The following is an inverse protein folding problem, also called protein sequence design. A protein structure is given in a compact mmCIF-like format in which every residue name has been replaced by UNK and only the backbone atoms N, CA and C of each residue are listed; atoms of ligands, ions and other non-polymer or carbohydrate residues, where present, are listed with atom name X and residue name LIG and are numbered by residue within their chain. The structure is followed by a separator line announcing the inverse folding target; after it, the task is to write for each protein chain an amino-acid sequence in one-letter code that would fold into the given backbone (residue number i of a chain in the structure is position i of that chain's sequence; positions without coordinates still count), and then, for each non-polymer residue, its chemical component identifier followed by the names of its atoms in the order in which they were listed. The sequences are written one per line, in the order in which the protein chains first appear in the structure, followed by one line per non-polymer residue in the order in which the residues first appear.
data_IF_666826846915
#
_entry.id   IF_666826846915
#
_cell.length_a   1.000
_cell.length_b   1.000
_cell.length_c   1.000
_cell.angle_alpha   90.00
_cell.angle_beta   90.00
_cell.angle_gamma   90.00
#
_symmetry.space_group_name_H-M   'P 1'
#
loop_
_entity.id
_entity.type
_entity.pdbx_description
1 polymer ?
#
# COMPACT_ATOMS: atom_id res chain seq x y z
N UNK A 1 -41.67 -22.05 9.06
CA UNK A 1 -40.01 -22.41 10.03
C UNK A 1 -39.37 -22.52 8.73
N UNK A 2 -39.77 -23.48 7.91
CA UNK A 2 -38.32 -23.65 6.56
C UNK A 2 -38.24 -22.66 5.84
N UNK A 3 -39.04 -21.94 5.41
CA UNK A 3 -38.63 -20.38 5.38
C UNK A 3 -37.72 -19.43 5.49
N UNK A 4 -37.79 -19.67 6.72
CA UNK A 4 -36.91 -18.87 7.93
C UNK A 4 -35.55 -19.07 7.73
N UNK A 5 -35.66 -20.47 8.13
CA UNK A 5 -34.10 -21.51 7.58
C UNK A 5 -33.15 -21.18 6.23
N UNK A 6 -34.01 -21.57 5.47
CA UNK A 6 -33.28 -21.16 4.08
C UNK A 6 -32.90 -19.45 3.67
N UNK A 7 -33.49 -18.03 4.21
CA UNK A 7 -33.38 -17.24 4.28
C UNK A 7 -32.02 -17.25 5.07
N UNK A 8 -31.71 -17.54 6.46
CA UNK A 8 -30.65 -18.00 7.30
C UNK A 8 -29.71 -18.16 6.73
N UNK A 9 -29.95 -19.60 5.77
CA UNK A 9 -29.11 -20.54 5.28
C UNK A 9 -28.40 -19.66 3.96
N UNK A 10 -28.77 -19.08 3.44
CA UNK A 10 -28.54 -18.43 2.56
C UNK A 10 -28.20 -16.91 2.61
N UNK A 11 -28.39 -16.20 3.85
CA UNK A 11 -27.09 -15.07 4.27
C UNK A 11 -26.07 -15.70 5.02
N UNK A 12 -26.11 -16.76 5.94
CA UNK A 12 -25.14 -17.44 6.52
C UNK A 12 -24.07 -17.85 5.06
N UNK A 13 -24.01 -18.66 3.80
CA UNK A 13 -23.84 -18.83 2.69
C UNK A 13 -22.83 -17.47 2.19
N UNK A 14 -23.79 -16.16 1.59
CA UNK A 14 -23.30 -15.16 1.38
C UNK A 14 -22.25 -14.46 1.89
N UNK A 15 -22.46 -14.63 3.29
CA UNK A 15 -21.55 -14.00 4.60
C UNK A 15 -19.85 -14.98 4.96
N UNK A 16 -20.09 -15.30 3.85
CA UNK A 16 -18.61 -16.43 3.91
C UNK A 16 -17.44 -16.14 3.41
N UNK A 17 -16.79 -15.13 4.03
CA UNK A 17 -15.72 -14.45 2.98
C UNK A 17 -14.00 -15.33 3.30
N UNK A 18 -14.55 -15.77 2.30
CA UNK A 18 -12.73 -16.47 2.10
C UNK A 18 -11.76 -15.38 2.74
N UNK A 19 -11.10 -15.34 3.47
CA UNK A 19 -9.73 -15.06 3.82
C UNK A 19 -8.66 -15.20 2.80
N UNK A 20 -8.23 -14.62 1.79
CA UNK A 20 -7.44 -14.77 0.63
C UNK A 20 -6.18 -14.27 1.76
N UNK A 21 -5.12 -15.75 1.09
CA UNK A 21 -4.02 -15.44 2.43
C UNK A 21 -3.02 -16.29 1.07
N UNK A 22 -1.74 -15.88 0.58
CA UNK A 22 -1.28 -16.53 -0.49
C UNK A 22 -0.50 -18.23 0.00
N UNK A 23 -0.94 -18.90 -0.86
CA UNK A 23 -0.87 -20.77 -0.16
C UNK A 23 0.14 -20.72 -0.40
N UNK A 24 1.39 -20.28 -1.21
CA UNK A 24 2.68 -20.57 -1.27
C UNK A 24 3.31 -20.12 0.00
N UNK A 25 4.48 -20.87 0.59
CA UNK A 25 5.67 -20.52 1.00
C UNK A 25 6.24 -19.19 0.71
N UNK A 26 6.70 -18.25 1.36
CA UNK A 26 8.01 -17.35 0.90
C UNK A 26 8.92 -17.86 0.23
N UNK A 27 8.92 -18.05 -0.64
CA UNK A 27 9.98 -18.80 -1.88
C UNK A 27 10.39 -17.84 -3.00
N UNK A 28 12.02 -17.74 -3.03
CA UNK A 28 12.13 -16.55 -3.99
C UNK A 28 10.90 -16.48 -5.70
N UNK A 29 9.89 -15.84 -5.31
CA UNK A 29 9.27 -15.46 -6.19
C UNK A 29 10.30 -14.38 -7.21
N UNK A 30 9.29 -14.08 -8.87
CA UNK A 30 9.84 -13.31 -9.58
C UNK A 30 9.70 -11.84 -9.02
N UNK A 31 11.03 -10.96 -8.42
CA UNK A 31 10.71 -9.73 -7.82
C UNK A 31 10.15 -9.09 -9.04
N UNK A 32 9.13 -8.66 -8.87
CA UNK A 32 8.34 -7.42 -9.72
C UNK A 32 9.47 -6.69 -10.39
N UNK A 33 9.51 -5.48 -11.25
CA UNK A 33 10.73 -4.84 -11.57
C UNK A 33 10.79 -3.88 -10.60
N UNK A 34 12.13 -3.47 -10.73
CA UNK A 34 12.18 -1.83 -9.33
C UNK A 34 11.56 -0.85 -10.10
N UNK A 35 11.07 0.03 -9.64
CA UNK A 35 10.09 1.41 -9.77
C UNK A 35 11.30 2.36 -10.34
N UNK A 36 11.10 2.76 -11.26
CA UNK A 36 12.53 3.61 -11.67
C UNK A 36 12.01 5.27 -11.61
N UNK A 37 12.23 5.85 -10.23
CA UNK A 37 12.09 6.77 -9.43
C UNK A 37 11.95 8.21 -9.81
N UNK A 38 13.23 8.17 -10.90
CA UNK A 38 13.67 9.33 -12.01
C UNK A 38 12.24 9.64 -13.12
N UNK A 39 11.41 8.26 -12.98
CA UNK A 39 10.18 8.94 -14.01
C UNK A 39 8.95 9.35 -12.65
N UNK A 40 8.32 10.32 -13.77
CA UNK A 40 6.80 10.82 -12.50
C UNK A 40 6.06 9.47 -12.57
N UNK A 41 5.97 8.73 -13.37
CA UNK A 41 4.96 7.26 -13.13
C UNK A 41 4.98 6.30 -12.28
N UNK A 42 6.38 6.21 -11.33
CA UNK A 42 6.69 5.63 -10.42
C UNK A 42 6.28 6.66 -8.92
N UNK A 43 5.63 7.62 -8.66
CA UNK A 43 5.01 8.51 -8.04
C UNK A 43 3.64 8.06 -7.74
N UNK A 44 3.08 7.86 -6.44
CA UNK A 44 1.76 7.86 -6.62
C UNK A 44 1.24 9.43 -6.24
N UNK A 45 2.21 10.62 -5.37
CA UNK A 45 2.34 11.83 -5.62
C UNK A 45 3.46 12.94 -5.54
N UNK A 46 3.35 13.89 -6.95
CA UNK A 46 4.39 14.95 -6.72
C UNK A 46 3.67 16.56 -6.54
N UNK A 47 4.27 17.43 -6.04
CA UNK A 47 3.70 18.46 -5.78
C UNK A 47 3.38 19.33 -6.93
N UNK A 48 3.77 19.02 -8.00
CA UNK A 48 3.72 19.72 -9.79
C UNK A 48 2.72 19.05 -10.49
N UNK A 49 1.96 17.90 -9.87
CA UNK A 49 1.58 17.18 -10.61
C UNK A 49 -0.25 16.68 -9.92
N UNK A 50 -1.35 17.15 -10.98
CA UNK A 50 -2.25 17.17 -10.38
C UNK A 50 -3.17 15.64 -9.83
N UNK A 51 -3.31 15.03 -8.45
CA UNK A 51 -3.31 13.91 -7.94
C UNK A 51 -4.28 13.97 -6.98
N UNK A 52 -4.27 12.48 -6.52
CA UNK A 52 -5.44 12.37 -5.35
C UNK A 52 -5.06 13.18 -3.69
N UNK A 53 -3.37 13.23 -3.65
CA UNK A 53 -3.22 14.32 -2.46
C UNK A 53 -3.42 15.69 -2.24
N UNK A 54 -3.98 16.14 -3.49
CA UNK A 54 -4.45 17.13 -3.64
C UNK A 54 -5.98 17.49 -3.53
N UNK A 55 -6.39 16.32 -2.67
CA UNK A 55 -7.73 16.13 -2.64
C UNK A 55 -8.60 17.71 -1.04
N UNK A 56 -8.99 18.09 -1.20
CA UNK A 56 -9.56 19.01 0.28
C UNK A 56 -11.08 19.04 0.56
N UNK A 57 -11.19 18.85 1.77
CA UNK A 57 -12.46 18.54 2.18
C UNK A 57 -13.76 19.75 2.09
N UNK A 58 -12.99 21.19 1.91
CA UNK A 58 -13.90 22.42 2.02
C UNK A 58 -13.03 23.68 1.25
N UNK A 59 -13.62 24.59 0.81
CA UNK A 59 -12.95 25.30 0.09
C UNK A 59 -12.01 26.26 0.78
N UNK A 60 -12.28 26.50 2.10
CA UNK A 60 -12.04 26.98 3.20
C UNK A 60 -10.55 26.03 3.73
N UNK A 61 -9.82 25.23 3.12
CA UNK A 61 -9.21 24.46 3.29
C UNK A 61 -8.60 24.16 2.44
N UNK A 62 -7.67 24.72 1.13
CA UNK A 62 -7.22 25.09 0.18
C UNK A 62 -5.71 23.90 0.16
N UNK A 63 -5.85 23.21 -0.78
CA UNK A 63 -4.18 22.73 -1.21
C UNK A 63 -3.16 23.97 -1.10
N UNK A 64 -2.09 23.83 -0.48
CA UNK A 64 -1.18 24.84 -0.77
C UNK A 64 -0.11 24.94 -0.79
N UNK A 65 0.70 23.25 -1.23
CA UNK A 65 1.59 22.86 -2.13
C UNK A 65 2.87 23.57 -2.41
N UNK A 66 1.97 24.71 -3.16
CA UNK A 66 2.98 25.46 -4.45
C UNK A 66 3.86 26.46 -3.22
N UNK A 67 2.51 27.07 -2.17
CA UNK A 67 4.01 27.78 -1.12
C UNK A 67 3.87 27.62 -0.34
N UNK A 68 4.72 26.12 0.06
CA UNK A 68 4.85 25.16 0.74
C UNK A 68 6.43 25.44 1.11
N UNK A 69 6.60 25.51 2.64
CA UNK A 69 8.40 25.49 2.80
C UNK A 69 8.74 24.09 3.40
N UNK A 70 7.79 23.28 3.34
CA UNK A 70 8.39 22.07 3.58
C UNK A 70 7.65 21.08 2.76
N UNK A 71 8.77 19.53 3.21
CA UNK A 71 8.39 18.48 1.97
C UNK A 71 7.89 17.20 2.98
N UNK A 72 7.45 16.72 2.72
CA UNK A 72 6.39 15.47 3.59
C UNK A 72 6.97 14.49 2.41
N UNK A 73 7.39 13.35 2.35
CA UNK A 73 7.38 12.06 2.07
C UNK A 73 6.92 11.05 2.50
N UNK A 74 5.90 10.86 2.02
CA UNK A 74 4.67 10.34 2.49
C UNK A 74 4.20 8.84 2.20
N UNK A 75 4.55 7.86 2.81
CA UNK A 75 5.00 5.82 2.79
C UNK A 75 3.62 6.05 2.56
N UNK A 76 2.57 5.42 1.96
CA UNK A 76 1.38 4.98 1.92
C UNK A 76 1.46 3.48 2.84
N UNK A 77 0.43 2.93 3.08
CA UNK A 77 0.29 1.90 3.92
C UNK A 77 0.09 0.37 2.59
N UNK A 78 0.55 -0.68 3.27
CA UNK A 78 -0.20 -1.54 2.55
C UNK A 78 -2.05 -1.57 2.12
N UNK A 79 -2.68 -2.11 0.94
CA UNK A 79 -3.31 -1.68 0.89
C UNK A 79 -3.72 -3.50 -0.24
N UNK A 80 -3.02 -4.20 0.51
CA UNK A 80 -2.66 -5.19 -1.13
C UNK A 80 -2.74 -6.24 -0.32
N UNK A 81 -4.42 -6.75 -0.28
CA UNK A 81 -4.90 -7.86 0.13
C UNK A 81 -4.92 -9.32 -0.79
N UNK A 82 -4.64 -8.90 -1.91
CA UNK A 82 -4.69 -9.85 -3.10
C UNK A 82 -5.97 -10.51 -3.32
N UNK A 83 -6.11 -11.29 -4.89
CA UNK A 83 -7.63 -11.60 -4.88
C UNK A 83 -7.80 -13.59 -4.55
N UNK A 84 -9.20 -13.72 -4.91
CA UNK A 84 -8.94 -15.07 -4.65
C UNK A 84 -8.32 -15.80 -5.49
N UNK A 85 -7.24 -16.66 -4.86
CA UNK A 85 -6.18 -17.42 -5.90
C UNK A 85 -4.68 -16.91 -5.40
N UNK A 86 -4.63 -15.61 -5.23
CA UNK A 86 -3.13 -14.81 -4.97
C UNK A 86 -2.05 -15.53 -4.65
N UNK A 87 -1.33 -15.66 -5.12
CA UNK A 87 0.12 -16.15 -4.95
C UNK A 87 0.99 -15.34 -4.70
N UNK A 88 1.14 -14.29 -4.94
CA UNK A 88 1.70 -13.26 -5.20
C UNK A 88 1.93 -12.71 -3.70
N UNK A 89 3.85 -12.37 -3.07
CA UNK A 89 3.63 -11.83 -1.76
C UNK A 89 3.52 -10.62 -1.19
N UNK A 90 3.96 -10.23 -3.11
CA UNK A 90 4.49 -8.80 -3.42
C UNK A 90 3.25 -7.82 -4.23
N UNK A 91 2.32 -6.71 -4.37
CA UNK A 91 1.67 -6.39 -4.99
C UNK A 91 2.82 -5.84 -6.14
N UNK A 92 2.46 -5.95 -7.78
CA UNK A 92 3.53 -5.28 -8.17
C UNK A 92 3.33 -3.93 -8.73
N UNK A 93 4.34 -3.26 -9.36
CA UNK A 93 4.29 -1.55 -9.09
C UNK A 93 3.56 -0.88 -10.13
N UNK A 94 2.85 -1.79 -10.94
CA UNK A 94 2.15 -1.61 -12.05
C UNK A 94 1.08 -2.07 -12.49
N UNK A 95 0.78 -3.09 -11.62
CA UNK A 95 -0.81 -3.36 -11.52
C UNK A 95 -1.62 -1.93 -11.11
N UNK A 96 -2.46 -1.40 -12.50
CA UNK A 96 -3.74 -0.32 -12.48
C UNK A 96 -4.85 -0.58 -11.52
N UNK A 97 -5.15 -1.77 -10.91
CA UNK A 97 -6.12 -1.76 -10.31
C UNK A 97 -6.09 -1.69 -8.75
N UNK A 98 -4.18 -2.01 -8.11
CA UNK A 98 -3.95 -1.95 -7.08
C UNK A 98 -3.79 -0.09 -6.81
N UNK A 99 -3.09 0.36 -7.87
CA UNK A 99 -2.90 1.76 -8.10
C UNK A 99 -3.86 2.78 -7.93
N UNK A 100 -5.09 2.60 -8.70
CA UNK A 100 -6.82 3.01 -8.60
C UNK A 100 -7.03 3.30 -6.98
N UNK A 101 -7.03 1.66 -6.28
CA UNK A 101 -7.13 1.80 -5.02
C UNK A 101 -6.44 2.51 -3.77
N UNK A 102 -4.96 2.58 -4.25
CA UNK A 102 -3.96 3.48 -3.44
C UNK A 102 -4.45 5.09 -3.52
N UNK A 103 -4.66 5.11 -4.46
CA UNK A 103 -4.94 6.69 -5.07
C UNK A 103 -6.43 6.95 -3.87
N UNK A 104 -7.22 6.45 -4.95
CA UNK A 104 -8.52 6.67 -4.13
C UNK A 104 -8.77 6.44 -2.99
N UNK A 105 -7.78 6.24 -1.81
CA UNK A 105 -7.93 5.74 -0.73
C UNK A 105 -7.02 6.52 0.38
N UNK A 106 -5.33 5.87 0.28
CA UNK A 106 -4.35 5.67 0.97
C UNK A 106 -4.20 7.70 1.34
N UNK A 107 -4.12 7.88 -0.57
CA UNK A 107 -3.34 8.99 -1.00
C UNK A 107 -4.39 10.26 -0.74
N UNK A 108 -5.25 10.00 -1.15
CA UNK A 108 -7.14 10.54 -0.96
C UNK A 108 -7.29 11.34 0.45
N UNK A 109 -7.37 10.19 1.37
CA UNK A 109 -7.69 10.00 2.60
C UNK A 109 -7.07 10.39 3.76
N UNK A 110 -5.43 9.85 3.29
CA UNK A 110 -4.50 10.04 4.19
C UNK A 110 -3.28 10.91 3.78
N UNK A 111 -3.20 11.30 2.87
CA UNK A 111 -1.40 12.02 2.07
C UNK A 111 -2.16 13.41 2.12
N UNK A 112 -3.39 13.50 2.16
CA UNK A 112 -3.91 15.20 1.38
C UNK A 112 -3.85 16.00 2.52
N UNK A 113 -3.81 15.53 3.91
CA UNK A 113 -4.01 16.04 5.10
C UNK A 113 -2.52 17.18 4.89
N UNK A 114 -1.59 16.76 4.23
CA UNK A 114 -0.29 17.44 4.72
C UNK A 114 -0.40 19.11 3.33
N UNK A 115 -1.21 18.84 2.54
CA UNK A 115 -1.31 19.84 0.91
C UNK A 115 -1.45 21.10 1.95
N UNK A 116 -2.26 21.39 2.61
CA UNK A 116 -2.22 22.92 3.39
C UNK A 116 -0.95 23.73 3.94
N UNK A 117 -0.12 22.46 4.11
CA UNK A 117 1.61 22.74 4.90
C UNK A 117 2.78 22.08 3.91
N UNK A 118 2.59 21.33 3.45
CA UNK A 118 4.22 20.74 2.35
C UNK A 118 3.50 19.92 1.26
N UNK A 119 4.71 20.21 0.80
CA UNK A 119 4.71 19.90 -0.76
C UNK A 119 4.70 17.78 -0.55
N UNK A 120 4.14 17.06 -1.27
CA UNK A 120 3.47 15.99 -0.81
C UNK A 120 4.32 14.91 -1.71
N UNK A 121 5.52 14.25 -1.76
CA UNK A 121 5.92 13.53 -2.28
C UNK A 121 5.56 11.61 -2.27
N UNK A 122 4.52 11.23 -2.84
CA UNK A 122 4.76 9.76 -2.76
C UNK A 122 4.96 8.33 -3.79
N UNK A 123 5.88 7.90 -3.48
CA UNK A 123 6.16 6.84 -4.43
C UNK A 123 5.34 5.81 -4.30
N UNK A 124 5.15 4.77 -5.40
CA UNK A 124 4.68 3.81 -5.94
C UNK A 124 5.93 3.04 -5.84
N UNK A 125 5.43 1.72 -4.88
CA UNK A 125 6.33 0.49 -4.74
C UNK A 125 5.70 -0.43 -4.40
N UNK A 126 6.44 -1.55 -4.38
CA UNK A 126 6.24 -2.93 -4.14
C UNK A 126 5.12 -3.53 -2.42
N UNK A 127 3.91 -3.19 -3.24
CA UNK A 127 3.05 -3.38 -1.03
C UNK A 127 3.53 -4.95 -1.10
N UNK A 128 4.07 -5.17 0.03
CA UNK A 128 3.80 -6.44 0.79
C UNK A 128 2.76 -7.41 1.28
N UNK A 129 1.89 -8.11 1.22
CA UNK A 129 0.62 -8.48 1.37
C UNK A 129 0.16 -8.35 2.18
N UNK A 130 -1.06 -7.96 2.98
CA UNK A 130 -1.37 -7.72 4.18
C UNK A 130 -1.24 -8.77 5.43
N UNK A 131 -1.51 -10.06 4.71
CA UNK A 131 -0.91 -11.65 5.46
C UNK A 131 0.45 -11.31 6.33
N UNK A 132 1.14 -10.82 5.73
CA UNK A 132 2.92 -10.56 5.91
C UNK A 132 3.17 -10.09 7.51
N UNK A 133 2.07 -9.17 7.68
CA UNK A 133 2.25 -8.69 8.64
C UNK A 133 1.27 -9.78 9.70
N UNK A 134 0.77 -10.72 10.31
CA UNK A 134 0.56 -11.67 10.27
C UNK A 134 1.20 -12.97 10.54
N UNK A 135 2.28 -13.38 10.94
CA UNK A 135 2.48 -14.30 10.55
C UNK A 135 2.92 -14.75 12.35
N UNK A 136 2.36 -15.67 12.90
CA UNK A 136 2.22 -16.44 14.02
C UNK A 136 3.76 -16.92 14.59
N UNK A 137 4.62 -16.70 15.34
CA UNK A 137 5.62 -16.90 16.21
C UNK A 137 6.90 -15.80 15.70
N UNK A 138 6.30 -14.87 15.60
CA UNK A 138 7.58 -14.10 15.64
C UNK A 138 8.29 -13.88 16.97
N UNK A 139 8.86 -14.88 17.60
CA UNK A 139 9.82 -14.72 18.54
C UNK A 139 11.22 -14.07 17.87
N UNK A 140 11.36 -12.74 18.11
CA UNK A 140 12.11 -11.71 17.79
C UNK A 140 13.34 -12.61 18.44
N UNK A 141 14.16 -13.08 17.20
CA UNK A 141 15.51 -13.48 17.25
C UNK A 141 15.89 -12.47 17.84
N UNK A 142 17.12 -12.35 18.99
CA UNK A 142 17.71 -10.92 19.06
C UNK A 142 18.80 -10.87 18.23
N UNK A 143 18.79 -9.75 17.84
CA UNK A 143 19.47 -9.20 16.96
C UNK A 143 21.04 -9.58 16.83
N UNK A 144 21.22 -10.77 16.05
CA UNK A 144 23.04 -11.08 16.29
C UNK A 144 23.38 -9.60 15.54
N UNK A 145 23.73 -8.68 15.96
CA UNK A 145 24.99 -7.93 15.33
C UNK A 145 25.84 -9.36 15.01
N UNK A 146 26.26 -8.87 13.68
CA UNK A 146 27.54 -10.03 13.10
C UNK A 146 28.29 -8.58 12.90
N UNK A 147 29.70 -8.64 14.11
CA UNK A 147 31.07 -7.63 13.43
C UNK A 147 31.23 -8.51 12.03
N UNK A 148 31.23 -7.63 10.93
CA UNK A 148 32.32 -8.36 10.00
C UNK A 148 31.06 -7.37 8.42
N UNK A 149 29.99 -7.50 8.80
CA UNK A 149 29.72 -7.42 7.40
C UNK A 149 29.89 -5.89 6.90
N UNK A 150 31.35 -5.30 6.79
CA UNK A 150 31.74 -4.21 5.76
C UNK A 150 30.85 -4.07 4.33
N UNK A 151 30.39 -2.54 4.18
CA UNK A 151 29.48 -2.28 3.84
C UNK A 151 29.47 -2.97 2.43
N UNK A 152 28.32 -3.74 1.95
CA UNK A 152 27.72 -3.66 0.47
C UNK A 152 26.48 -2.27 0.37
N UNK A 153 27.30 -1.04 0.25
CA UNK A 153 26.65 0.26 -0.13
C UNK A 153 25.41 -0.51 -1.30
N UNK A 154 24.22 0.04 -0.55
CA UNK A 154 22.76 -0.12 -1.40
C UNK A 154 23.23 1.11 -2.25
N UNK A 155 22.91 1.30 -3.44
CA UNK A 155 23.38 2.42 -4.61
C UNK A 155 21.65 2.33 -4.79
N UNK A 156 21.03 3.31 -4.29
CA UNK A 156 20.22 4.15 -4.58
C UNK A 156 20.15 4.01 -6.58
#
# INVERSE_FOLDING_TARGET
MILRISILLAFLAAFSSCLVHPKTSFTEQSRPTAPDYSQPEAWAALPDRIDSADWTPAPDLPDLQAEAEADVFFLHPTIYIGRKGERDWNGPVDDPGLNERTDNSTMKYQASIFNGTARVYAPRYRQAHFHSYFVRGFRLRPARFRPGLRGRQARL
#
